data_IF_542555796385
#
_entry.id   IF_542555796385
#
_cell.length_a   1.000
_cell.length_b   1.000
_cell.length_c   1.000
_cell.angle_alpha   90.00
_cell.angle_beta   90.00
_cell.angle_gamma   90.00
#
_symmetry.space_group_name_H-M   'P 1'
#
loop_
_entity.id
_entity.type
_entity.pdbx_description
1 polymer ?
#
# COMPACT_ATOMS: atom_id res chain seq x y z
N UNK A 1 15.12 -12.68 -2.07
CA UNK A 1 14.10 -12.25 -2.57
C UNK A 1 13.71 -11.93 -1.07
N UNK A 2 13.46 -10.00 -1.20
CA UNK A 2 13.61 -9.91 0.51
C UNK A 2 12.31 -9.21 0.40
N UNK A 3 11.84 -8.80 2.09
CA UNK A 3 10.82 -8.49 2.29
C UNK A 3 10.02 -7.39 2.17
N UNK A 4 11.30 -6.22 2.09
CA UNK A 4 11.61 -5.06 1.22
C UNK A 4 10.78 -4.84 0.01
N UNK A 5 11.06 -6.30 -0.70
CA UNK A 5 10.83 -6.78 -1.93
C UNK A 5 9.25 -6.40 -2.43
N UNK A 6 8.91 -7.23 -1.31
CA UNK A 6 7.36 -7.39 -1.43
C UNK A 6 6.68 -6.88 -0.66
N UNK A 7 6.74 -5.90 0.73
CA UNK A 7 6.36 -4.49 0.74
C UNK A 7 6.29 -3.38 -0.13
N UNK A 8 7.09 -3.55 -1.20
CA UNK A 8 7.44 -2.32 -2.05
C UNK A 8 7.87 -2.60 -3.56
N UNK A 9 6.84 -3.04 -4.48
CA UNK A 9 6.43 -4.02 -5.35
C UNK A 9 6.74 -2.76 -6.49
N UNK A 10 7.32 -1.35 -6.13
CA UNK A 10 7.38 -0.74 -6.90
C UNK A 10 8.55 -0.11 -6.87
N UNK A 11 9.50 -0.34 -6.09
CA UNK A 11 10.91 -0.50 -6.23
C UNK A 11 11.74 -1.14 -7.36
N UNK A 12 10.91 -2.44 -8.02
CA UNK A 12 11.40 -3.75 -8.87
C UNK A 12 10.67 -3.35 -10.13
N UNK A 13 9.47 -1.96 -10.71
CA UNK A 13 8.67 -2.02 -11.46
C UNK A 13 7.74 -3.15 -11.90
N UNK A 14 7.59 -3.71 -10.62
CA UNK A 14 6.48 -4.99 -10.67
C UNK A 14 4.79 -4.37 -10.15
N UNK A 15 4.16 -4.75 -10.82
CA UNK A 15 2.76 -4.66 -10.16
C UNK A 15 2.55 -5.25 -8.94
N UNK A 16 1.67 -4.23 -8.63
CA UNK A 16 1.17 -4.77 -6.47
C UNK A 16 0.30 -5.72 -7.09
N UNK A 17 0.85 -7.08 -6.73
CA UNK A 17 0.45 -8.17 -6.42
C UNK A 17 -0.37 -8.82 -5.04
N UNK A 18 -0.62 -10.41 -5.37
CA UNK A 18 -1.43 -10.51 -3.85
C UNK A 18 -0.31 -11.12 -2.94
N UNK A 19 0.96 -11.15 -2.88
CA UNK A 19 2.13 -10.95 -1.90
C UNK A 19 1.77 -9.69 -1.18
N UNK A 20 2.06 -8.67 -1.81
CA UNK A 20 2.29 -7.19 -1.63
C UNK A 20 0.76 -6.75 -0.49
N UNK A 21 -0.51 -7.42 -1.30
CA UNK A 21 -1.76 -7.10 -0.55
C UNK A 21 -1.81 -8.21 0.45
N UNK A 22 -1.40 -9.59 0.67
CA UNK A 22 -1.32 -10.03 2.02
C UNK A 22 -0.65 -9.62 3.07
N UNK A 23 1.09 -8.87 2.71
CA UNK A 23 1.36 -8.41 3.43
C UNK A 23 0.92 -7.13 4.26
N UNK A 24 0.55 -6.07 3.69
CA UNK A 24 -0.02 -4.95 3.67
C UNK A 24 -1.38 -5.38 4.90
N UNK A 25 -1.96 -6.45 4.40
CA UNK A 25 -3.32 -7.00 5.20
C UNK A 25 -2.77 -7.61 6.71
N UNK A 26 -1.74 -8.24 6.80
CA UNK A 26 -1.05 -8.85 7.86
C UNK A 26 -0.71 -7.87 8.73
N UNK A 27 -0.02 -6.64 8.40
CA UNK A 27 0.35 -5.67 8.82
C UNK A 27 -0.58 -4.82 9.43
N UNK A 28 -1.28 -4.63 9.07
CA UNK A 28 -2.43 -3.54 9.24
C UNK A 28 -3.33 -4.46 10.40
N UNK A 29 -3.53 -5.81 10.36
CA UNK A 29 -4.37 -6.63 11.39
C UNK A 29 -3.40 -6.42 12.54
N UNK A 30 -1.83 -6.92 12.70
CA UNK A 30 -1.10 -6.76 14.29
C UNK A 30 -1.38 -5.34 14.47
N UNK A 31 -1.14 -4.51 13.74
CA UNK A 31 -1.23 -2.82 14.08
C UNK A 31 -2.38 -2.62 14.95
N UNK A 32 -3.42 -3.09 14.35
CA UNK A 32 -5.09 -2.82 14.94
C UNK A 32 -5.12 -3.65 16.27
N UNK A 33 -4.66 -4.89 16.32
CA UNK A 33 -4.62 -5.86 17.61
C UNK A 33 -3.36 -5.20 18.30
N UNK A 34 -2.23 -4.45 18.22
CA UNK A 34 -1.30 -3.81 18.69
C UNK A 34 -1.48 -2.55 19.73
N UNK A 35 -2.48 -1.78 18.99
CA UNK A 35 -3.41 -0.85 19.46
C UNK A 35 -4.67 -0.84 20.23
N UNK A 36 -5.25 -1.93 20.11
CA UNK A 36 -6.59 -2.24 21.05
C UNK A 36 -5.42 -3.09 22.39
N UNK A 37 -4.21 -3.50 22.49
CA UNK A 37 -4.29 -4.23 23.32
C UNK A 37 -3.14 -2.94 24.76
N UNK A 38 -2.59 -2.21 23.59
CA UNK A 38 -2.47 -1.11 24.31
C UNK A 38 -3.21 -0.50 24.83
N UNK A 39 -4.34 -0.31 24.59
CA UNK A 39 -5.68 0.81 25.01
C UNK A 39 -5.92 -0.11 26.13
N UNK A 40 -6.10 -1.43 26.29
CA UNK A 40 -6.44 -2.48 27.26
C UNK A 40 -5.39 -2.61 28.28
N UNK A 41 -4.65 -2.34 28.01
CA UNK A 41 -3.47 -3.16 28.93
C UNK A 41 -3.23 -1.77 29.83
N UNK A 42 -2.72 -0.64 28.76
CA UNK A 42 -2.37 0.34 29.48
C UNK A 42 -3.39 1.45 29.84
N UNK A 43 -4.04 1.62 29.15
CA UNK A 43 -5.35 3.08 29.45
C UNK A 43 -5.91 1.95 30.40
N UNK A 44 -6.85 0.67 30.37
CA UNK A 44 -8.07 0.51 31.57
C UNK A 44 -7.44 -0.80 32.23
N UNK A 45 -5.91 -1.10 31.75
CA UNK A 45 -5.22 -1.90 33.05
C UNK A 45 -5.68 -3.36 33.94
N UNK A 46 -6.31 -3.71 32.04
CA UNK A 46 -7.38 -5.08 32.28
C UNK A 46 -6.65 -5.65 30.92
N UNK A 47 -5.74 -6.33 31.01
CA UNK A 47 -5.28 -7.05 30.25
C UNK A 47 -5.89 -8.43 29.59
N UNK A 48 -6.89 -8.99 30.40
CA UNK A 48 -7.47 -9.91 30.56
C UNK A 48 -9.05 -9.74 29.80
N UNK A 49 -9.41 -8.61 29.25
CA UNK A 49 -10.39 -8.09 28.39
C UNK A 49 -9.81 -8.31 27.43
N UNK A 50 -8.96 -8.28 27.29
CA UNK A 50 -8.51 -8.22 25.58
C UNK A 50 -8.50 -9.45 24.97
N UNK A 51 -7.99 -10.65 25.63
CA UNK A 51 -7.91 -12.05 25.56
C UNK A 51 -10.02 -12.67 25.12
N UNK A 52 -10.47 -11.91 26.39
CA UNK A 52 -11.97 -11.99 26.44
C UNK A 52 -12.74 -11.39 25.13
N UNK A 53 -12.42 -10.59 24.53
CA UNK A 53 -13.26 -9.77 23.44
C UNK A 53 -12.01 -10.06 22.21
N UNK A 54 -11.46 -10.93 22.23
CA UNK A 54 -10.78 -11.80 21.29
C UNK A 54 -11.63 -12.02 20.11
N UNK A 55 -12.91 -12.82 20.16
CA UNK A 55 -13.97 -13.14 19.26
C UNK A 55 -14.55 -11.67 18.41
N UNK A 56 -14.52 -10.84 19.09
CA UNK A 56 -15.01 -9.35 18.91
C UNK A 56 -13.77 -8.31 18.10
N UNK A 57 -12.48 -8.40 18.49
CA UNK A 57 -11.30 -7.83 17.98
C UNK A 57 -10.99 -8.13 16.60
N UNK A 58 -10.91 -9.77 16.77
CA UNK A 58 -10.16 -10.31 15.29
C UNK A 58 -10.97 -10.08 14.27
N UNK A 59 -12.99 -10.21 14.26
CA UNK A 59 -13.07 -9.96 13.19
C UNK A 59 -12.98 -8.93 12.75
N UNK A 60 -13.37 -7.67 13.67
CA UNK A 60 -13.39 -6.08 13.40
C UNK A 60 -12.17 -6.10 12.80
N UNK A 61 -10.71 -5.87 13.51
CA UNK A 61 -9.03 -6.27 12.60
C UNK A 61 -9.43 -6.55 11.25
N UNK A 62 -9.54 -7.80 11.08
CA UNK A 62 -10.17 -8.41 9.66
C UNK A 62 -10.83 -7.47 8.82
N UNK A 63 -11.67 -6.97 8.87
CA UNK A 63 -12.82 -5.88 8.43
C UNK A 63 -11.55 -4.85 7.91
N UNK A 64 -11.37 -3.56 9.09
CA UNK A 64 -10.60 -3.12 9.06
C UNK A 64 -9.42 -3.00 8.24
N UNK A 65 -9.02 -4.37 7.71
CA UNK A 65 -7.51 -4.39 7.58
C UNK A 65 -8.01 -4.84 5.94
N UNK A 66 -8.61 -5.93 5.41
CA UNK A 66 -9.01 -6.08 4.50
C UNK A 66 -9.65 -4.54 3.71
N UNK A 67 -10.48 -3.67 4.03
CA UNK A 67 -10.72 -2.64 3.67
C UNK A 67 -9.68 -1.62 3.54
N UNK A 68 -9.12 -1.34 4.22
CA UNK A 68 -7.48 -0.75 4.06
C UNK A 68 -6.66 -1.37 2.70
N UNK A 69 -6.79 -2.72 3.07
CA UNK A 69 -5.64 -3.28 1.92
C UNK A 69 -6.79 -3.19 0.70
N UNK A 70 -7.76 -3.35 0.70
CA UNK A 70 -8.47 -3.26 -1.06
C UNK A 70 -8.15 -1.57 -1.51
N UNK A 71 -8.22 -0.63 -0.78
CA UNK A 71 -7.88 0.37 -1.00
C UNK A 71 -6.89 1.05 -1.26
N UNK A 72 -5.79 0.16 -0.21
CA UNK A 72 -4.13 0.83 -0.75
C UNK A 72 -3.84 -0.11 -2.08
N UNK A 73 -4.81 -1.15 -2.45
CA UNK A 73 -4.55 -1.75 -3.79
C UNK A 73 -5.06 -1.20 -5.17
N UNK A 74 -6.49 -0.52 -4.84
CA UNK A 74 -6.73 0.54 -6.09
C UNK A 74 -6.06 1.51 -6.35
N UNK A 75 -5.23 2.26 -5.21
CA UNK A 75 -4.46 3.43 -5.30
C UNK A 75 -3.22 2.81 -5.82
N UNK A 76 -2.46 1.71 -5.26
CA UNK A 76 -1.44 0.79 -5.67
C UNK A 76 -1.32 1.00 -7.57
N UNK A 77 -2.62 0.44 -8.03
CA UNK A 77 -3.03 0.62 -9.11
C UNK A 77 -2.93 2.23 -9.62
N UNK A 78 -3.07 2.99 -9.43
CA UNK A 78 -2.91 3.85 -10.07
C UNK A 78 -1.47 5.08 -10.00
N UNK A 79 -0.95 4.44 -8.95
CA UNK A 79 0.29 4.86 -8.58
C UNK A 79 1.08 4.12 -9.65
N UNK A 80 1.17 2.93 -9.97
CA UNK A 80 2.17 2.39 -10.76
C UNK A 80 1.98 2.88 -12.30
N UNK A 81 1.15 3.62 -12.38
CA UNK A 81 0.66 4.18 -14.22
C UNK A 81 1.33 5.61 -14.14
N UNK A 82 0.93 6.33 -13.52
CA UNK A 82 1.67 7.63 -13.48
C UNK A 82 3.28 7.77 -13.11
N UNK A 83 3.33 6.85 -12.18
CA UNK A 83 5.17 7.12 -11.78
C UNK A 83 5.69 6.00 -12.71
N UNK A 84 5.48 5.22 -13.30
CA UNK A 84 6.35 4.36 -14.57
C UNK A 84 6.17 5.10 -15.77
N UNK A 85 5.31 5.45 -16.43
CA UNK A 85 5.13 7.03 -17.08
C UNK A 85 6.39 8.30 -16.80
N UNK A 86 6.10 9.08 -15.69
CA UNK A 86 7.02 9.52 -15.02
C UNK A 86 8.46 9.24 -15.37
N UNK A 87 8.68 7.94 -14.63
CA UNK A 87 9.83 7.28 -15.08
C UNK A 87 10.86 6.89 -15.86
N UNK A 88 9.96 6.42 -16.92
CA UNK A 88 10.29 6.35 -18.17
C UNK A 88 10.39 7.47 -19.13
N UNK A 89 9.60 8.65 -19.33
CA UNK A 89 10.03 10.07 -19.33
C UNK A 89 11.19 10.75 -18.69
N UNK A 90 11.81 10.39 -17.80
CA UNK A 90 12.78 10.56 -17.18
C UNK A 90 14.19 9.42 -17.47
N UNK A 91 13.80 8.58 -17.76
CA UNK A 91 14.27 7.37 -17.80
C UNK A 91 15.27 7.74 -19.43
N UNK A 92 14.54 8.02 -20.55
CA UNK A 92 14.33 8.40 -21.84
C UNK A 92 15.52 9.50 -21.79
N UNK A 93 16.04 10.06 -21.22
CA UNK A 93 16.84 11.15 -20.98
C UNK A 93 16.21 12.26 -21.48
N UNK A 94 16.39 13.80 -20.23
CA UNK A 94 15.73 14.97 -20.42
C UNK A 94 15.51 15.49 -21.63
N UNK A 95 16.05 15.18 -22.67
CA UNK A 95 16.05 15.66 -24.25
C UNK A 95 14.70 15.03 -25.14
N UNK A 96 13.94 13.99 -24.64
CA UNK A 96 12.87 13.22 -25.12
C UNK A 96 11.04 14.04 -24.95
N UNK A 97 11.48 14.38 -23.68
CA UNK A 97 10.60 15.04 -22.94
C UNK A 97 10.00 15.96 -23.97
N UNK A 98 11.31 17.26 -24.25
CA UNK A 98 10.74 18.47 -25.34
C UNK A 98 10.64 17.86 -26.88
N UNK A 99 10.96 16.78 -26.85
CA UNK A 99 10.76 16.29 -28.51
C UNK A 99 9.30 15.85 -28.54
N UNK A 100 9.02 14.74 -27.59
CA UNK A 100 7.51 14.80 -27.57
C UNK A 100 5.93 15.69 -27.76
N UNK A 101 6.96 17.07 -26.54
CA UNK A 101 5.98 18.12 -26.59
C UNK A 101 5.90 18.98 -27.79
N UNK A 102 7.02 18.81 -28.62
CA UNK A 102 7.35 19.56 -29.72
C UNK A 102 6.41 19.00 -31.00
N UNK A 103 6.48 17.69 -30.90
CA UNK A 103 5.63 16.65 -31.77
C UNK A 103 4.22 17.03 -31.55
N UNK A 104 3.67 16.94 -30.40
CA UNK A 104 2.40 16.88 -30.49
C UNK A 104 1.77 18.33 -30.85
N UNK A 105 2.23 19.08 -30.53
CA UNK A 105 2.44 20.64 -30.96
C UNK A 105 2.27 21.26 -32.60
N UNK A 106 2.81 20.30 -33.60
CA UNK A 106 3.52 20.35 -34.81
C UNK A 106 1.97 19.94 -35.30
N UNK A 107 1.36 18.28 -35.07
CA UNK A 107 0.61 18.03 -35.58
C UNK A 107 -1.04 18.69 -35.61
N UNK A 108 -0.86 19.63 -34.58
CA UNK A 108 -2.08 19.82 -34.20
C UNK A 108 -2.47 21.33 -34.74
N UNK A 109 -1.28 21.41 -36.52
CA UNK A 109 -1.38 22.59 -37.23
C UNK A 109 -1.80 22.06 -38.80
#
# INVERSE_FOLDING_TARGET
>A
MSLLDIAFPYRQKKNFGAASFALIFIVIILEVEALVLVALGIVAGRMDLFLELQEVILPGACLIALSASIVFWWRARQWTKQRVEMLNLWAGGGTSFGENVAKTRTTQK
#
